data_IF_685435305058
#
_entry.id   IF_685435305058
#
_cell.length_a   1.000
_cell.length_b   1.000
_cell.length_c   1.000
_cell.angle_alpha   90.00
_cell.angle_beta   90.00
_cell.angle_gamma   90.00
#
_symmetry.space_group_name_H-M   'P 1'
#
loop_
_entity.id
_entity.type
_entity.pdbx_description
1 polymer ?
#
# COMPACT_ATOMS: atom_id res chain seq x y z
N UNK A 1 -0.02 1.28 -10.29
CA UNK A 1 0.96 2.35 -9.14
C UNK A 1 1.30 3.73 -10.18
N UNK A 2 2.37 3.67 -10.76
CA UNK A 2 2.17 4.76 -11.96
C UNK A 2 1.58 5.38 -12.22
N UNK A 3 0.51 5.20 -13.13
CA UNK A 3 -0.63 5.22 -13.81
C UNK A 3 -1.81 5.56 -12.56
N UNK A 4 -1.40 5.50 -11.66
CA UNK A 4 -2.14 6.22 -10.52
C UNK A 4 -1.95 7.15 -9.22
N UNK A 5 -0.70 7.84 -10.05
CA UNK A 5 -0.68 8.29 -9.43
C UNK A 5 0.84 8.55 -8.07
N UNK A 6 0.73 7.36 -7.96
CA UNK A 6 1.41 6.82 -7.21
C UNK A 6 3.19 6.36 -7.35
N UNK A 7 3.83 7.70 -6.88
CA UNK A 7 5.23 7.04 -6.67
C UNK A 7 5.50 6.27 -5.45
N UNK A 8 6.28 4.64 -6.34
CA UNK A 8 6.66 3.95 -5.54
C UNK A 8 8.42 3.73 -5.53
N UNK A 9 8.73 4.04 -4.82
CA UNK A 9 10.35 3.66 -4.57
C UNK A 9 10.93 2.31 -3.76
N UNK A 10 11.67 1.48 -4.51
CA UNK A 10 12.29 0.54 -4.00
C UNK A 10 13.70 0.67 -3.11
N UNK A 11 13.51 0.84 -1.57
CA UNK A 11 14.55 0.98 -1.20
C UNK A 11 15.22 -0.23 -0.62
N UNK A 12 16.28 -1.18 -0.80
CA UNK A 12 16.83 -2.51 -0.28
C UNK A 12 17.51 -1.97 0.66
N UNK A 13 17.11 -2.36 2.12
CA UNK A 13 18.19 -2.09 3.08
C UNK A 13 17.62 -3.72 3.80
N UNK A 14 18.23 -4.52 4.39
CA UNK A 14 18.17 -5.65 5.29
C UNK A 14 17.20 -5.42 6.26
N UNK A 15 16.42 -4.66 6.61
CA UNK A 15 15.95 -3.92 7.66
C UNK A 15 14.40 -3.19 6.77
N UNK A 16 14.31 -3.29 5.54
CA UNK A 16 12.90 -3.24 4.83
C UNK A 16 12.73 -3.69 3.81
N UNK A 17 13.08 -4.90 3.43
CA UNK A 17 12.60 -6.32 2.66
C UNK A 17 11.57 -6.19 2.57
N UNK A 18 10.49 -6.53 3.87
CA UNK A 18 9.01 -6.58 4.08
C UNK A 18 8.47 -5.92 3.78
N UNK A 19 8.83 -4.13 3.99
CA UNK A 19 7.97 -2.86 4.35
C UNK A 19 7.71 -2.13 3.18
N UNK A 20 6.60 -1.57 2.78
CA UNK A 20 6.22 -1.30 1.69
C UNK A 20 6.95 0.46 2.49
N UNK A 21 7.27 1.44 1.89
CA UNK A 21 7.67 2.09 2.35
C UNK A 21 6.67 3.39 0.76
N UNK A 22 5.78 4.30 0.87
CA UNK A 22 5.00 5.12 0.33
C UNK A 22 4.83 6.31 0.86
N UNK A 23 4.85 7.59 0.19
CA UNK A 23 4.32 8.71 0.53
C UNK A 23 3.21 9.55 -0.15
N UNK A 24 2.27 9.72 0.58
CA UNK A 24 1.25 10.48 -0.03
C UNK A 24 0.75 11.64 0.55
N UNK A 25 0.67 12.31 -0.79
CA UNK A 25 0.32 13.99 -0.37
C UNK A 25 -0.94 15.07 0.18
N UNK A 26 -1.71 14.25 0.05
CA UNK A 26 -3.55 14.48 0.36
C UNK A 26 -4.01 13.83 1.45
N UNK A 27 -5.04 14.17 2.01
CA UNK A 27 -6.01 13.48 2.71
C UNK A 27 -7.04 12.90 2.06
N UNK A 28 -7.36 13.14 0.44
CA UNK A 28 -8.00 12.36 -0.35
C UNK A 28 -7.34 11.36 -0.81
N UNK A 29 -5.95 11.40 -1.40
CA UNK A 29 -4.92 10.43 -1.62
C UNK A 29 -4.97 9.32 0.06
N UNK A 30 -4.91 9.69 1.32
CA UNK A 30 -4.92 8.79 1.97
C UNK A 30 -6.50 8.07 2.03
N UNK A 31 -7.07 8.66 2.15
CA UNK A 31 -8.39 7.95 2.15
C UNK A 31 -8.49 6.54 1.19
N UNK A 32 -8.85 6.78 -0.46
CA UNK A 32 -8.40 6.13 -1.36
C UNK A 32 -7.07 4.72 -0.88
N UNK A 33 -6.00 5.03 -0.36
CA UNK A 33 -5.27 3.89 0.45
C UNK A 33 -5.64 3.26 1.03
N UNK A 34 -6.15 3.96 2.45
CA UNK A 34 -7.31 2.75 3.16
C UNK A 34 -8.35 1.74 2.49
N UNK A 35 -9.06 2.68 1.87
CA UNK A 35 -10.10 1.70 1.06
C UNK A 35 -9.72 0.34 0.32
N UNK A 36 -8.36 1.06 -0.61
CA UNK A 36 -8.32 0.14 -1.01
C UNK A 36 -7.36 -1.27 -0.18
N UNK A 37 -6.49 -0.92 0.85
CA UNK A 37 -5.73 -1.97 1.67
C UNK A 37 -6.68 -2.52 2.58
N UNK A 38 -7.68 -2.47 2.69
CA UNK A 38 -9.01 -3.10 3.72
C UNK A 38 -9.46 -4.16 2.53
N UNK A 39 -9.84 -3.91 1.97
CA UNK A 39 -9.74 -4.89 0.60
C UNK A 39 -8.85 -5.66 0.53
N UNK A 40 -8.28 -5.28 0.55
CA UNK A 40 -6.34 -6.40 -0.29
C UNK A 40 -6.57 -7.44 1.38
N UNK A 41 -7.01 -6.57 3.13
CA UNK A 41 -6.90 -7.33 4.07
C UNK A 41 -8.18 -8.54 3.97
N UNK A 42 -9.21 -7.93 3.34
CA UNK A 42 -10.51 -8.42 3.63
C UNK A 42 -9.98 -10.02 2.56
N UNK A 43 -9.23 -10.04 1.45
CA UNK A 43 -8.99 -11.07 0.58
C UNK A 43 -8.29 -12.07 1.11
N UNK A 44 -6.93 -11.49 2.09
CA UNK A 44 -6.15 -12.34 2.58
C UNK A 44 -7.08 -13.57 3.92
N UNK A 45 -7.45 -11.98 4.38
CA UNK A 45 -8.31 -12.98 5.54
C UNK A 45 -8.89 -14.06 5.43
N UNK A 46 -9.86 -13.63 4.31
CA UNK A 46 -11.58 -14.17 4.13
C UNK A 46 -10.69 -15.65 3.33
N UNK A 47 -9.37 -15.89 2.84
CA UNK A 47 -9.24 -17.31 2.44
C UNK A 47 -8.70 -18.44 3.53
N UNK A 48 -8.79 -17.94 4.74
CA UNK A 48 -8.79 -19.07 5.40
C UNK A 48 -10.26 -19.14 6.03
N UNK A 49 -10.97 -20.10 5.51
CA UNK A 49 -12.37 -20.73 5.55
C UNK A 49 -11.95 -22.00 4.85
#
# INVERSE_FOLDING_TARGET
MRTQGILVRHFMMPRTEHFLRMSIGTDEEMERFVEAYEVILKQMIGSTS
#
